data_IF_515676278192
#
_entry.id   IF_515676278192
#
_cell.length_a   1.000
_cell.length_b   1.000
_cell.length_c   1.000
_cell.angle_alpha   90.00
_cell.angle_beta   90.00
_cell.angle_gamma   90.00
#
_symmetry.space_group_name_H-M   'P 1'
#
loop_
_entity.id
_entity.type
_entity.pdbx_description
1 polymer ?
#
# COMPACT_ATOMS: atom_id res chain seq x y z
N UNK A 1 8.36 -3.24 15.57
CA UNK A 1 7.13 -1.90 14.75
C UNK A 1 6.54 -3.28 13.31
N UNK A 2 5.40 -3.06 12.73
CA UNK A 2 4.73 -4.36 12.03
C UNK A 2 5.29 -3.90 10.33
N UNK A 3 5.26 -4.41 9.52
CA UNK A 3 5.17 -4.24 8.03
C UNK A 3 3.89 -5.05 7.49
N UNK A 4 3.64 -4.56 6.24
CA UNK A 4 2.85 -5.30 4.75
C UNK A 4 3.55 -5.03 3.45
N UNK A 5 4.33 -6.11 3.38
CA UNK A 5 4.40 -6.40 1.86
C UNK A 5 3.28 -6.57 0.89
N UNK A 6 3.78 -5.23 0.07
CA UNK A 6 2.91 -4.69 -1.14
C UNK A 6 3.72 -4.58 -2.64
N UNK A 7 2.84 -5.79 -3.73
CA UNK A 7 3.99 -5.22 -4.43
C UNK A 7 3.45 -3.74 -5.51
N UNK A 8 5.07 -3.64 -6.33
CA UNK A 8 4.34 -2.86 -7.21
C UNK A 8 3.21 -2.78 -8.11
N UNK A 9 3.10 -1.30 -8.40
CA UNK A 9 3.15 -0.04 -8.20
C UNK A 9 2.26 0.72 -6.56
N UNK A 10 1.43 -0.59 -6.36
CA UNK A 10 0.77 0.15 -5.43
C UNK A 10 1.09 0.11 -4.45
N UNK A 11 2.71 -0.26 -3.42
CA UNK A 11 3.32 0.48 -2.67
C UNK A 11 3.45 2.32 -2.60
N UNK A 12 4.23 2.27 -3.46
CA UNK A 12 3.98 3.35 -4.13
C UNK A 12 3.13 4.05 -4.07
N UNK A 13 1.93 3.54 -4.72
CA UNK A 13 0.57 4.38 -4.71
C UNK A 13 -0.05 4.51 -3.55
N UNK A 14 0.24 4.22 -2.48
CA UNK A 14 -0.21 4.21 -0.70
C UNK A 14 1.06 5.40 -0.24
N UNK A 15 2.31 4.99 -0.59
CA UNK A 15 2.83 6.12 -0.08
C UNK A 15 2.86 7.41 -0.84
N UNK A 16 3.11 7.88 -1.90
CA UNK A 16 2.31 8.87 -2.99
C UNK A 16 1.41 9.23 -3.77
N UNK A 17 1.05 8.13 -4.45
CA UNK A 17 -0.01 7.97 -5.62
C UNK A 17 -1.86 8.55 -4.94
N UNK A 18 -1.42 8.54 -3.10
CA UNK A 18 -3.00 8.42 -2.79
C UNK A 18 -3.75 7.31 -2.66
N UNK A 19 -3.14 6.06 -2.76
CA UNK A 19 -3.82 4.91 -2.59
C UNK A 19 -4.49 4.62 -1.13
N UNK A 20 -5.25 4.72 -1.03
CA UNK A 20 -5.91 4.72 0.46
C UNK A 20 -6.32 3.38 1.39
N UNK A 21 -6.21 2.14 0.17
CA UNK A 21 -7.19 1.02 0.77
C UNK A 21 -5.84 -0.08 0.27
N UNK A 22 -5.68 -0.81 0.94
CA UNK A 22 -5.00 -2.22 0.80
C UNK A 22 -5.88 -3.57 0.74
N UNK A 23 -6.12 -3.61 -0.50
CA UNK A 23 -6.98 -4.93 -0.54
C UNK A 23 -6.33 -6.35 -0.47
N UNK A 24 -7.13 -7.24 0.19
CA UNK A 24 -6.65 -8.66 0.75
C UNK A 24 -7.79 -9.55 1.04
N UNK A 25 -7.53 -10.96 0.93
CA UNK A 25 -8.00 -11.74 0.68
C UNK A 25 -8.17 -12.25 2.43
N UNK A 26 -7.82 -12.02 2.98
CA UNK A 26 -7.92 -12.09 4.71
C UNK A 26 -8.26 -10.86 5.27
N UNK A 27 -8.94 -10.93 6.37
CA UNK A 27 -9.15 -9.91 7.22
C UNK A 27 -8.10 -9.30 8.50
N UNK A 28 -7.88 -8.06 8.31
CA UNK A 28 -7.23 -7.51 9.20
C UNK A 28 -7.28 -8.25 10.81
N UNK A 29 -5.81 -8.27 11.56
CA UNK A 29 -5.84 -8.85 12.79
C UNK A 29 -6.34 -7.77 13.60
N UNK A 30 -6.95 -7.99 14.82
CA UNK A 30 -7.23 -6.45 15.40
C UNK A 30 -5.51 -6.20 16.28
N UNK A 31 -4.86 -6.78 16.14
CA UNK A 31 -3.91 -6.16 16.91
C UNK A 31 -2.63 -4.86 15.72
N UNK A 32 -3.05 -5.06 14.57
CA UNK A 32 -2.57 -4.24 13.74
C UNK A 32 -3.90 -2.81 13.08
N UNK A 33 -5.01 -2.71 13.94
CA UNK A 33 -5.96 -1.91 13.92
C UNK A 33 -5.30 -0.70 14.45
N UNK A 34 -5.67 0.67 14.07
CA UNK A 34 -4.41 1.78 14.63
C UNK A 34 -3.44 1.83 15.02
N UNK A 35 -2.31 1.01 14.25
CA UNK A 35 -0.87 0.90 14.19
C UNK A 35 -0.48 1.53 12.86
N UNK A 36 0.47 2.20 13.31
CA UNK A 36 1.67 2.93 12.18
C UNK A 36 2.39 1.67 12.18
N UNK A 37 2.46 1.43 10.48
CA UNK A 37 3.04 0.21 9.90
C UNK A 37 4.18 0.52 8.67
N UNK A 38 5.32 -0.34 8.80
CA UNK A 38 5.52 -0.10 7.53
C UNK A 38 5.29 -0.77 6.31
N UNK A 39 5.45 0.39 5.50
CA UNK A 39 5.30 -0.22 4.25
C UNK A 39 6.51 -0.87 2.96
N UNK A 40 6.41 -2.10 2.79
CA UNK A 40 7.36 -3.09 2.71
C UNK A 40 7.33 -3.37 0.48
N UNK A 41 7.85 -2.63 0.04
CA UNK A 41 7.66 -2.89 -2.23
C UNK A 41 8.14 -3.95 -1.89
N UNK A 42 7.56 -5.16 -2.40
CA UNK A 42 8.12 -6.45 -2.72
C UNK A 42 8.85 -6.37 -4.01
N UNK A 43 9.69 -7.51 -4.23
CA UNK A 43 10.91 -8.22 -5.24
C UNK A 43 10.22 -8.13 -6.27
N UNK A 44 8.98 -9.07 -6.39
CA UNK A 44 8.33 -9.01 -7.67
C UNK A 44 7.00 -9.25 -7.63
N UNK A 45 5.99 -9.88 -8.53
CA UNK A 45 4.25 -9.96 -8.53
C UNK A 45 4.08 -8.89 -9.52
N UNK A 46 4.76 -8.13 -10.41
CA UNK A 46 4.51 -6.90 -10.89
C UNK A 46 4.21 -7.44 -12.37
N UNK A 47 2.62 -7.09 -12.66
CA UNK A 47 1.83 -7.65 -13.64
C UNK A 47 1.50 -6.46 -14.69
N UNK A 48 1.00 -6.69 -16.06
CA UNK A 48 1.08 -5.81 -16.91
C UNK A 48 -0.50 -5.07 -16.52
N UNK A 49 -1.56 -5.33 -15.85
CA UNK A 49 -2.51 -4.31 -14.65
C UNK A 49 -1.81 -3.08 -13.78
N UNK A 50 -0.87 -3.54 -13.19
CA UNK A 50 -0.24 -2.99 -12.30
C UNK A 50 0.77 -1.97 -13.12
N UNK A 51 0.60 -1.54 -14.49
CA UNK A 51 1.26 -0.40 -15.64
C UNK A 51 0.60 0.76 -15.58
N UNK A 52 -0.97 0.38 -15.69
CA UNK A 52 -1.76 1.58 -15.50
C UNK A 52 -1.87 2.33 -14.16
N UNK A 53 -1.22 1.42 -12.95
CA UNK A 53 -1.45 2.49 -12.24
C UNK A 53 -0.31 3.19 -11.43
N UNK A 54 0.94 2.53 -12.97
CA UNK A 54 2.38 3.84 -12.81
C UNK A 54 1.48 4.91 -13.29
N UNK A 55 0.77 5.54 -14.08
CA UNK A 55 0.93 6.44 -14.73
C UNK A 55 -0.06 7.32 -14.12
N UNK A 56 -0.61 6.75 -12.74
CA UNK A 56 -1.00 7.82 -11.85
C UNK A 56 0.18 8.17 -10.64
N UNK A 57 1.17 7.96 -10.84
CA UNK A 57 2.35 7.97 -10.46
C UNK A 57 3.38 9.08 -11.84
N UNK A 58 4.62 9.97 -10.58
CA UNK A 58 5.11 10.62 -11.64
C UNK A 58 5.81 9.96 -12.68
N UNK A 59 5.67 10.48 -14.03
CA UNK A 59 6.62 9.60 -14.98
C UNK A 59 8.07 9.65 -14.84
N UNK A 60 8.88 8.46 -14.77
CA UNK A 60 9.95 8.51 -14.43
C UNK A 60 10.49 7.82 -12.82
N UNK A 61 9.92 8.08 -12.51
CA UNK A 61 9.67 7.46 -11.03
C UNK A 61 10.07 6.39 -10.75
N UNK A 62 11.33 6.05 -10.31
CA UNK A 62 11.78 4.44 -10.33
C UNK A 62 11.62 3.60 -8.62
N UNK A 63 10.82 2.68 -8.89
CA UNK A 63 9.66 1.71 -7.97
C UNK A 63 11.44 1.12 -7.06
N UNK A 64 11.09 1.73 -6.03
CA UNK A 64 11.80 0.77 -5.08
C UNK A 64 11.55 -0.77 -5.20
N UNK A 65 12.39 -2.17 -5.00
CA UNK A 65 12.03 -3.35 -5.01
C UNK A 65 13.17 -4.17 -3.85
N UNK A 66 12.05 -4.79 -3.03
CA UNK A 66 12.70 -5.21 -1.65
C UNK A 66 13.41 -5.03 -0.97
N UNK A 67 12.05 -3.34 -0.56
CA UNK A 67 12.59 -2.51 0.79
C UNK A 67 11.57 -1.88 1.53
N UNK A 68 11.90 -1.28 2.34
CA UNK A 68 10.55 -0.48 2.94
C UNK A 68 10.66 1.36 2.51
N UNK A 69 9.51 1.92 2.44
CA UNK A 69 9.35 3.02 1.44
C UNK A 69 8.95 3.93 2.27
N UNK A 70 8.41 3.50 3.53
CA UNK A 70 7.38 4.38 3.81
C UNK A 70 6.64 3.86 4.94
N UNK A 71 5.93 4.71 5.78
CA UNK A 71 5.14 4.00 7.08
C UNK A 71 3.30 4.65 6.68
N UNK A 72 2.54 4.24 7.23
CA UNK A 72 1.28 4.27 7.05
C UNK A 72 0.48 3.94 8.13
N UNK A 73 -0.78 4.97 8.71
CA UNK A 73 -1.23 4.09 9.91
C UNK A 73 -2.15 2.90 9.22
N UNK A 74 -3.22 1.92 9.67
CA UNK A 74 -4.29 1.21 9.37
C UNK A 74 -5.29 1.91 10.46
N UNK A 75 -6.24 2.06 9.79
CA UNK A 75 -7.06 2.91 10.45
C UNK A 75 -8.56 1.63 11.13
N UNK A 76 -8.67 1.15 9.51
CA UNK A 76 -10.01 -0.04 9.41
C UNK A 76 -10.23 -0.78 8.75
N UNK A 77 -10.11 -2.31 8.47
CA UNK A 77 -10.52 -3.32 7.96
C UNK A 77 -12.08 -3.01 7.24
N UNK A 78 -12.06 -3.18 5.97
CA UNK A 78 -13.86 -2.57 5.73
C UNK A 78 -13.96 -3.94 5.27
N UNK A 79 -15.13 -4.17 4.53
CA UNK A 79 -15.79 -5.22 3.25
C UNK A 79 -16.71 -4.49 2.47
N UNK A 80 -16.72 -2.91 2.67
CA UNK A 80 -17.28 -2.24 1.27
C UNK A 80 -16.57 -0.74 1.69
N UNK A 81 -16.49 0.15 0.90
CA UNK A 81 -16.22 1.27 0.62
C UNK A 81 -16.31 2.17 -1.02
N UNK A 82 -16.62 3.87 -1.06
CA UNK A 82 -16.69 4.40 -1.97
C UNK A 82 -15.05 4.69 -3.21
N UNK A 83 -14.56 4.26 -2.05
CA UNK A 83 -13.01 4.13 -2.46
C UNK A 83 -12.78 3.51 -3.84
N UNK A 84 -12.05 4.10 -5.01
CA UNK A 84 -11.95 3.63 -6.46
C UNK A 84 -11.17 2.74 -6.38
N UNK A 85 -10.23 2.64 -4.91
CA UNK A 85 -9.19 1.74 -4.78
C UNK A 85 -9.58 0.54 -3.90
N UNK A 86 -10.74 0.35 -3.70
CA UNK A 86 -11.74 -0.61 -3.00
C UNK A 86 -11.73 -2.01 -3.61
N UNK A 87 -11.16 -3.23 -3.64
CA UNK A 87 -11.62 -4.00 -4.67
C UNK A 87 -11.45 -5.83 -3.73
N UNK A 88 -12.54 -5.85 -2.43
CA UNK A 88 -13.00 -7.25 -1.89
C UNK A 88 -11.45 -7.69 -1.28
N UNK A 89 -12.17 -8.67 -0.58
CA UNK A 89 -13.48 -9.10 0.05
C UNK A 89 -13.06 -8.22 1.31
N UNK A 90 -11.57 -8.22 1.88
CA UNK A 90 -11.31 -6.57 2.85
C UNK A 90 -10.15 -6.05 2.04
N UNK A 91 -10.68 -4.21 2.41
CA UNK A 91 -9.76 -3.26 2.78
C UNK A 91 -9.20 -2.84 3.48
N UNK A 92 -8.30 -2.78 3.92
CA UNK A 92 -7.35 -2.26 4.86
C UNK A 92 -7.34 -0.64 4.67
N UNK A 93 -7.73 0.15 5.68
CA UNK A 93 -8.41 1.69 4.89
C UNK A 93 -6.97 2.25 5.68
N UNK A 94 -6.08 3.04 4.78
CA UNK A 94 -4.88 3.36 5.17
C UNK A 94 -5.29 5.26 5.32
N UNK A 95 -4.92 5.44 6.14
CA UNK A 95 -4.22 7.03 6.50
C UNK A 95 -2.73 7.41 6.49
N UNK A 96 -2.34 8.60 6.54
CA UNK A 96 -1.24 9.35 7.05
C UNK A 96 0.00 8.44 6.46
N UNK A 97 -0.32 8.49 5.03
CA UNK A 97 1.07 7.79 4.71
C UNK A 97 2.37 8.51 4.94
N UNK A 98 3.64 8.13 5.21
CA UNK A 98 5.03 8.99 5.69
C UNK A 98 6.05 8.60 4.42
N UNK A 99 6.71 8.80 3.78
CA UNK A 99 7.64 8.52 2.56
C UNK A 99 8.92 8.33 3.93
N UNK A 100 9.76 7.36 3.57
CA UNK A 100 11.16 7.35 4.31
C UNK A 100 12.12 8.29 3.61
N UNK A 101 13.17 8.92 4.12
CA UNK A 101 13.79 10.02 2.99
C UNK A 101 15.10 9.03 2.04
N UNK A 102 15.28 7.80 2.50
CA UNK A 102 15.63 6.61 1.59
C UNK A 102 15.23 5.26 2.05
N UNK A 103 15.05 4.56 0.84
CA UNK A 103 14.49 2.82 1.29
C UNK A 103 15.18 2.04 2.35
N UNK A 104 15.03 1.05 2.90
CA UNK A 104 16.06 0.59 3.68
C UNK A 104 15.51 -1.09 3.60
#
# INVERSE_FOLDING_TARGET
MKALSIIQPWASLIIWGGKDIENRTWRLPSSMRGQTIYVHASKGGFTKYDRVSEERLNPGMKFPLGAIIGTVEIVDCVTSSDSEWFNGPYGFLLRNPQPLRYPI
#
